data_IF_310474254817
#
_entry.id   IF_310474254817
#
_cell.length_a   1.000
_cell.length_b   1.000
_cell.length_c   1.000
_cell.angle_alpha   90.00
_cell.angle_beta   90.00
_cell.angle_gamma   90.00
#
_symmetry.space_group_name_H-M   'P 1'
#
loop_
_entity.id
_entity.type
_entity.pdbx_description
1 polymer ?
#
# COMPACT_ATOMS: atom_id res chain seq x y z
N UNK A 1 -23.30 3.09 -24.75
CA UNK A 1 -23.02 2.40 -25.71
C UNK A 1 -21.40 3.50 -25.91
N UNK A 2 -20.17 3.21 -25.65
CA UNK A 2 -18.98 4.13 -25.55
C UNK A 2 -18.61 4.05 -27.20
N UNK A 3 -18.38 5.11 -27.75
CA UNK A 3 -18.02 5.74 -28.65
C UNK A 3 -16.55 4.73 -29.03
N UNK A 4 -16.37 3.71 -30.11
CA UNK A 4 -15.59 2.95 -30.28
C UNK A 4 -14.04 3.54 -30.59
N UNK A 5 -13.95 4.61 -30.60
CA UNK A 5 -12.89 5.89 -31.32
C UNK A 5 -12.30 6.13 -29.75
N UNK A 6 -12.80 5.65 -28.66
CA UNK A 6 -12.35 6.06 -27.43
C UNK A 6 -11.51 4.81 -27.11
N UNK A 7 -11.94 3.38 -26.81
CA UNK A 7 -11.29 2.45 -27.03
C UNK A 7 -9.77 2.23 -27.42
N UNK A 8 -9.63 2.82 -28.91
CA UNK A 8 -8.16 2.72 -29.78
C UNK A 8 -7.23 3.91 -29.16
N UNK A 9 -7.61 4.61 -28.11
CA UNK A 9 -6.36 5.51 -27.61
C UNK A 9 -6.50 5.52 -26.36
N UNK A 10 -5.48 4.78 -25.69
CA UNK A 10 -5.24 4.37 -23.85
C UNK A 10 -4.56 5.97 -23.57
N UNK A 11 -3.96 6.48 -24.12
CA UNK A 11 -3.06 7.45 -23.68
C UNK A 11 -3.86 8.71 -22.64
N UNK A 12 -5.19 8.67 -23.12
CA UNK A 12 -5.71 10.18 -22.74
C UNK A 12 -5.80 9.64 -21.00
N UNK A 13 -5.92 8.19 -20.73
CA UNK A 13 -6.74 7.79 -19.40
C UNK A 13 -4.79 7.78 -19.07
N UNK A 14 -3.95 6.99 -19.56
CA UNK A 14 -2.81 6.46 -19.27
C UNK A 14 -1.70 7.44 -18.62
N UNK A 15 -1.83 8.42 -19.47
CA UNK A 15 -0.83 9.69 -18.79
C UNK A 15 -1.34 10.13 -17.46
N UNK A 16 -2.86 10.44 -17.15
CA UNK A 16 -3.20 11.11 -15.68
C UNK A 16 -2.94 10.07 -14.87
N UNK A 17 -3.19 8.65 -15.28
CA UNK A 17 -3.14 8.02 -13.96
C UNK A 17 -1.25 7.86 -13.79
N UNK A 18 -0.72 7.49 -14.97
CA UNK A 18 1.06 7.57 -14.37
C UNK A 18 1.23 8.86 -13.80
N UNK A 19 0.98 9.97 -14.04
CA UNK A 19 1.27 11.05 -12.89
C UNK A 19 0.83 11.02 -11.77
N UNK A 20 -0.72 10.57 -11.75
CA UNK A 20 -1.53 10.65 -10.24
C UNK A 20 -0.29 9.66 -9.83
N UNK A 21 -0.47 7.94 -9.93
CA UNK A 21 0.75 7.33 -9.48
C UNK A 21 2.33 8.26 -8.55
N UNK A 22 2.37 8.70 -10.07
CA UNK A 22 4.09 9.78 -9.37
C UNK A 22 4.26 10.28 -8.18
N UNK A 23 2.75 10.95 -7.94
CA UNK A 23 2.83 12.10 -6.73
C UNK A 23 1.85 11.07 -5.48
N UNK A 24 1.41 10.02 -5.67
CA UNK A 24 0.67 9.06 -4.89
C UNK A 24 1.66 8.19 -3.84
N UNK A 25 2.55 7.48 -4.64
CA UNK A 25 3.42 6.96 -4.34
C UNK A 25 4.29 7.46 -3.14
N UNK A 26 4.94 8.33 -3.02
CA UNK A 26 6.00 8.69 -2.38
C UNK A 26 5.44 9.11 -0.90
N UNK A 27 4.23 9.65 -1.15
CA UNK A 27 2.79 9.96 0.26
C UNK A 27 2.87 8.39 1.39
N UNK A 28 3.60 7.80 0.90
CA UNK A 28 3.01 5.98 1.57
C UNK A 28 4.39 6.57 2.54
N UNK A 29 5.17 6.75 1.68
CA UNK A 29 6.72 7.20 2.58
C UNK A 29 7.26 7.74 2.91
N UNK A 30 6.54 8.89 2.80
CA UNK A 30 6.06 10.28 4.28
C UNK A 30 5.75 9.92 5.10
N UNK A 31 4.30 9.39 4.49
CA UNK A 31 3.66 8.89 6.11
C UNK A 31 4.29 7.92 7.13
N UNK A 32 5.05 7.33 6.59
CA UNK A 32 5.33 6.47 6.97
C UNK A 32 6.81 7.63 8.09
N UNK A 33 7.75 7.81 7.58
CA UNK A 33 8.43 8.95 8.16
C UNK A 33 8.38 9.23 9.31
N UNK A 34 6.76 10.41 9.02
CA UNK A 34 6.41 11.36 10.41
C UNK A 34 5.65 10.32 11.43
N UNK A 35 5.14 9.24 11.04
CA UNK A 35 5.02 8.55 12.06
C UNK A 35 6.56 8.04 12.87
N UNK A 36 7.53 7.62 12.19
CA UNK A 36 8.64 7.32 13.10
C UNK A 36 9.15 8.50 13.75
N UNK A 37 9.12 9.95 12.76
CA UNK A 37 9.72 10.99 13.23
C UNK A 37 8.63 11.40 14.90
N UNK A 38 7.53 10.83 14.52
CA UNK A 38 6.36 10.87 16.19
C UNK A 38 6.76 10.48 17.15
N UNK A 39 7.26 9.19 16.76
CA UNK A 39 7.41 7.94 17.86
C UNK A 39 8.85 7.88 18.60
N UNK A 40 9.31 8.91 17.75
CA UNK A 40 10.52 9.43 18.14
C UNK A 40 10.53 10.09 19.22
N UNK A 41 10.08 11.37 19.09
CA UNK A 41 9.77 12.60 19.70
C UNK A 41 9.01 11.86 20.97
N UNK A 42 8.26 10.85 21.06
CA UNK A 42 7.25 10.71 21.92
C UNK A 42 8.30 9.59 23.09
N UNK A 43 9.59 8.88 22.33
CA UNK A 43 10.23 8.44 23.13
C UNK A 43 9.46 6.48 23.42
N UNK A 44 8.57 6.72 22.42
CA UNK A 44 7.94 5.22 22.69
C UNK A 44 8.91 4.20 22.12
N UNK A 45 8.46 2.84 22.18
CA UNK A 45 9.43 1.53 21.43
C UNK A 45 8.57 1.56 20.21
N UNK A 46 9.69 2.00 18.96
CA UNK A 46 8.55 1.02 17.97
C UNK A 46 8.66 0.01 17.48
N UNK A 47 9.25 -1.05 18.19
CA UNK A 47 8.54 -2.72 17.79
C UNK A 47 7.22 -2.75 17.84
N UNK A 48 7.06 -1.62 19.36
CA UNK A 48 5.52 -1.91 20.01
C UNK A 48 4.38 -1.28 19.56
N UNK A 49 4.71 0.18 19.40
CA UNK A 49 3.96 1.16 18.59
C UNK A 49 3.90 1.36 17.11
N UNK A 50 4.56 0.91 16.37
CA UNK A 50 4.56 1.20 15.02
C UNK A 50 3.65 0.02 14.40
N UNK A 51 3.08 -1.57 14.94
CA UNK A 51 2.31 -1.81 14.18
C UNK A 51 0.87 -1.47 14.03
N UNK A 52 0.54 -1.01 15.67
CA UNK A 52 -0.24 -0.92 15.62
C UNK A 52 -0.74 0.75 14.70
N UNK A 53 -0.22 1.80 14.50
CA UNK A 53 -0.27 2.69 13.24
C UNK A 53 -0.29 1.65 12.25
N UNK A 54 0.65 1.08 11.81
CA UNK A 54 0.55 0.18 10.39
C UNK A 54 -0.54 -0.47 9.92
N UNK A 55 -1.37 -0.81 10.89
CA UNK A 55 -2.85 -1.98 10.91
C UNK A 55 -3.79 -0.81 10.47
N UNK A 56 -3.94 0.79 10.85
CA UNK A 56 -4.85 1.26 10.71
C UNK A 56 -4.56 1.77 9.36
N UNK A 57 -3.72 1.69 8.50
CA UNK A 57 -3.78 1.52 7.00
C UNK A 57 -4.52 0.60 6.09
N UNK A 58 -4.12 -0.60 6.80
CA UNK A 58 -5.01 -1.72 6.40
C UNK A 58 -6.48 -1.80 6.95
N UNK A 59 -6.84 -1.33 7.82
CA UNK A 59 -8.26 -1.00 7.92
C UNK A 59 -9.06 -0.01 7.01
N UNK A 60 -8.04 1.23 6.92
CA UNK A 60 -8.93 1.76 5.67
C UNK A 60 -8.67 1.06 4.53
N UNK A 61 -8.05 0.40 4.25
CA UNK A 61 -7.70 -0.36 2.60
C UNK A 61 -9.09 -1.03 2.95
N UNK A 62 -8.93 -1.84 3.70
CA UNK A 62 -10.47 -3.03 3.68
C UNK A 62 -11.67 -1.93 3.62
N UNK A 63 -12.16 -0.81 4.35
CA UNK A 63 -12.97 -0.13 4.11
C UNK A 63 -13.26 0.42 3.47
N UNK A 64 -12.01 0.53 2.28
CA UNK A 64 -11.95 1.58 1.08
C UNK A 64 -12.75 0.28 0.02
N UNK A 65 -12.53 -0.76 -0.30
CA UNK A 65 -12.45 -1.98 -0.96
C UNK A 65 -14.02 -2.47 -0.55
N UNK A 66 -14.56 -2.47 1.05
CA UNK A 66 -15.68 -2.66 1.19
C UNK A 66 -16.75 -1.75 0.50
N UNK A 67 -16.11 -0.33 0.64
CA UNK A 67 -17.27 1.04 0.30
C UNK A 67 -17.83 0.79 -1.11
N UNK A 68 -16.46 0.48 -1.64
CA UNK A 68 -16.33 0.46 -3.53
C UNK A 68 -17.01 -1.01 -4.37
N UNK A 69 -17.15 -1.71 -3.20
CA UNK A 69 -17.79 -3.11 -3.49
C UNK A 69 -19.69 -2.93 -3.21
N UNK A 70 -19.73 -2.34 -2.10
CA UNK A 70 -21.12 -2.27 -1.88
C UNK A 70 -21.75 -1.04 -2.42
N UNK A 71 -21.08 0.45 -2.92
CA UNK A 71 -21.84 1.04 -3.46
C UNK A 71 -22.16 0.99 -4.84
N UNK A 72 -23.52 1.03 -5.09
CA UNK A 72 -23.80 0.28 -7.07
C UNK A 72 -24.44 2.07 -7.27
N UNK A 73 -24.65 3.39 -6.21
CA UNK A 73 -25.10 4.46 -6.97
C UNK A 73 -26.05 4.28 -7.75
N UNK A 74 -26.79 3.69 -7.72
CA UNK A 74 -27.95 3.11 -8.68
C UNK A 74 -27.53 2.71 -10.42
N UNK A 75 -26.69 2.17 -10.38
CA UNK A 75 -25.99 1.66 -11.99
C UNK A 75 -25.95 0.05 -11.55
N UNK A 76 -26.53 0.05 -12.83
CA UNK A 76 -27.11 -1.72 -13.03
C UNK A 76 -25.53 -2.73 -12.26
N UNK A 77 -24.49 -2.02 -12.45
CA UNK A 77 -23.18 -2.98 -11.98
C UNK A 77 -22.35 -2.39 -10.43
N UNK A 78 -21.82 -2.91 -9.58
CA UNK A 78 -21.30 -2.45 -8.46
C UNK A 78 -20.12 -0.92 -9.18
N UNK A 79 -20.14 -0.59 -8.23
CA UNK A 79 -19.01 0.93 -8.80
C UNK A 79 -17.28 0.34 -8.94
N UNK A 80 -17.00 -0.58 -8.37
CA UNK A 80 -15.70 -1.48 -8.82
C UNK A 80 -15.74 -1.76 -10.20
N UNK A 81 -16.58 -2.08 -10.81
CA UNK A 81 -16.15 -2.37 -12.59
C UNK A 81 -16.79 -0.84 -13.20
N UNK A 82 -17.40 0.15 -12.85
CA UNK A 82 -17.41 1.45 -13.11
C UNK A 82 -16.63 2.57 -12.88
N UNK A 83 -16.16 3.50 -13.86
CA UNK A 83 -15.11 4.45 -13.57
C UNK A 83 -16.21 5.56 -12.25
N UNK A 84 -17.24 5.05 -11.44
CA UNK A 84 -16.96 5.90 -10.27
C UNK A 84 -15.99 5.62 -9.21
N UNK A 85 -15.60 4.23 -9.07
CA UNK A 85 -14.46 4.06 -8.39
C UNK A 85 -13.13 5.23 -8.94
N UNK A 86 -12.71 5.40 -9.63
CA UNK A 86 -12.19 6.77 -9.70
C UNK A 86 -12.51 8.26 -9.50
N UNK A 87 -14.08 8.30 -9.69
CA UNK A 87 -14.16 9.30 -8.77
C UNK A 87 -14.04 9.25 -7.62
N UNK A 88 -14.53 7.98 -6.60
CA UNK A 88 -14.33 7.95 -5.60
C UNK A 88 -12.97 8.14 -4.82
N UNK A 89 -11.89 7.54 -5.83
CA UNK A 89 -10.82 8.18 -5.34
C UNK A 89 -10.14 9.38 -5.47
N UNK A 90 -10.38 10.52 -6.20
CA UNK A 90 -10.63 11.92 -6.25
C UNK A 90 -10.89 12.44 -5.39
N UNK A 91 -12.11 12.21 -5.24
CA UNK A 91 -12.43 13.02 -3.69
C UNK A 91 -12.09 12.74 -2.56
N UNK A 92 -11.73 11.34 -2.11
CA UNK A 92 -10.93 10.69 -1.05
C UNK A 92 -9.22 11.87 -1.46
N UNK A 93 -8.88 11.43 -2.07
CA UNK A 93 -7.34 12.18 -2.59
C UNK A 93 -7.73 13.54 -1.81
N UNK A 94 -8.82 14.72 -2.91
CA UNK A 94 -8.78 16.03 -2.24
C UNK A 94 -9.34 16.08 -0.57
N UNK A 95 -9.74 14.91 0.17
CA UNK A 95 -9.91 14.96 1.11
C UNK A 95 -8.76 14.90 2.11
N UNK A 96 -8.21 13.89 1.64
CA UNK A 96 -6.41 13.83 2.22
C UNK A 96 -5.87 14.37 1.90
N UNK A 97 -5.68 15.84 0.49
CA UNK A 97 -4.85 16.88 0.67
C UNK A 97 -4.94 17.80 1.47
N UNK A 98 -6.73 18.22 1.53
CA UNK A 98 -7.13 18.80 2.98
C UNK A 98 -6.67 18.41 4.31
N UNK A 99 -6.77 17.24 4.81
CA UNK A 99 -5.99 16.89 5.77
C UNK A 99 -4.90 17.02 6.09
N UNK A 100 -4.23 16.99 5.63
CA UNK A 100 -2.60 16.98 5.25
C UNK A 100 -1.80 18.34 5.90
N UNK A 101 -3.02 19.40 6.01
CA UNK A 101 -2.35 21.12 6.23
C UNK A 101 -2.74 20.68 7.89
N UNK A 102 -3.20 19.58 7.87
CA UNK A 102 -3.45 19.54 9.81
C UNK A 102 -1.88 18.50 10.64
N UNK A 103 -1.45 17.86 9.56
CA UNK A 103 -0.30 17.00 10.10
C UNK A 103 0.60 18.17 10.93
N UNK A 104 1.41 17.48 11.91
CA UNK A 104 2.43 18.46 12.76
C UNK A 104 3.27 18.34 11.94
N UNK A 105 4.36 19.72 11.97
CA UNK A 105 5.34 20.03 11.62
C UNK A 105 6.32 19.23 11.73
N UNK A 106 6.87 18.66 10.79
CA UNK A 106 8.17 17.41 10.83
C UNK A 106 9.30 18.30 10.68
N UNK A 107 10.04 18.79 11.86
CA UNK A 107 11.63 19.33 11.60
C UNK A 107 12.49 18.52 10.71
N UNK A 108 12.22 19.51 9.25
CA UNK A 108 13.71 19.39 8.56
C UNK A 108 15.13 18.78 8.82
N UNK A 109 15.72 18.16 9.10
CA UNK A 109 17.09 17.58 9.77
C UNK A 109 17.29 18.45 8.52
N UNK A 110 18.14 20.01 9.16
CA UNK A 110 18.94 21.09 9.05
C UNK A 110 20.23 20.30 9.19
N UNK A 111 20.63 19.68 8.05
CA UNK A 111 21.97 19.39 7.71
C UNK A 111 22.54 20.48 6.70
N UNK A 112 23.37 21.32 7.40
CA UNK A 112 24.16 22.96 7.04
C UNK A 112 25.31 22.31 5.84
N UNK A 113 25.69 21.10 5.78
CA UNK A 113 26.30 20.62 4.83
C UNK A 113 25.75 20.31 3.67
N UNK A 114 26.62 20.78 2.48
CA UNK A 114 26.18 20.63 1.26
C UNK A 114 26.22 19.21 0.77
N UNK A 115 25.46 18.28 1.05
CA UNK A 115 24.80 17.27 0.56
C UNK A 115 25.33 16.87 -0.81
N UNK A 116 25.86 16.10 -1.61
CA UNK A 116 25.80 16.14 -3.02
C UNK A 116 24.41 15.34 -3.46
N UNK A 117 24.32 15.47 -4.79
CA UNK A 117 22.90 14.89 -5.09
C UNK A 117 22.91 13.69 -4.95
N UNK A 118 23.75 12.64 -4.93
CA UNK A 118 23.46 11.19 -4.67
C UNK A 118 23.46 11.05 -2.93
N UNK A 119 23.77 12.09 -2.14
CA UNK A 119 23.18 12.11 -1.00
C UNK A 119 21.80 12.40 -0.54
N UNK A 120 21.20 13.71 -1.62
CA UNK A 120 20.07 14.07 -1.56
C UNK A 120 19.15 13.05 -2.12
N UNK A 121 19.65 11.73 -3.10
CA UNK A 121 18.78 11.30 -3.55
C UNK A 121 18.51 9.77 -2.93
N UNK A 122 19.20 9.49 -1.27
CA UNK A 122 19.71 8.43 -0.54
C UNK A 122 20.25 7.48 -1.28
N UNK A 123 21.02 7.36 -2.42
CA UNK A 123 21.80 6.51 -2.76
C UNK A 123 23.12 6.18 -2.10
N UNK A 124 23.73 6.71 -1.17
CA UNK A 124 24.41 6.09 0.14
C UNK A 124 23.91 4.97 0.97
N UNK A 125 22.43 4.55 0.73
CA UNK A 125 22.11 3.47 0.77
C UNK A 125 22.36 2.29 0.44
N UNK A 126 23.11 2.45 -0.92
CA UNK A 126 24.26 1.48 -1.57
C UNK A 126 25.24 0.82 -0.85
N UNK A 127 25.62 2.21 -0.29
CA UNK A 127 26.85 1.44 0.70
C UNK A 127 26.75 0.34 1.43
N UNK A 128 25.44 0.15 2.23
CA UNK A 128 24.93 -1.24 2.95
C UNK A 128 25.34 -2.37 1.76
N UNK A 129 24.94 -2.17 1.02
CA UNK A 129 25.32 -3.71 0.20
C UNK A 129 26.78 -3.93 -0.07
N UNK A 130 27.87 -3.16 0.24
CA UNK A 130 29.19 -3.71 0.76
C UNK A 130 29.33 -4.93 1.94
N UNK A 131 28.08 -4.86 2.96
CA UNK A 131 27.98 -5.88 3.98
C UNK A 131 27.00 -6.76 3.19
N UNK A 132 27.73 -8.42 3.30
CA UNK A 132 27.02 -9.60 2.78
C UNK A 132 25.77 -9.39 3.37
N UNK A 133 25.60 -9.61 4.81
CA UNK A 133 24.40 -9.64 5.45
C UNK A 133 23.31 -8.68 5.66
N UNK A 134 23.84 -7.74 5.02
CA UNK A 134 22.84 -6.30 4.62
C UNK A 134 22.52 -6.70 3.00
N UNK A 135 23.24 -7.01 1.98
CA UNK A 135 22.99 -7.58 0.58
C UNK A 135 22.03 -8.54 0.84
N UNK A 136 22.22 -9.70 1.00
CA UNK A 136 21.59 -10.58 1.34
C UNK A 136 20.07 -10.26 1.94
N UNK A 137 19.77 -9.78 2.98
CA UNK A 137 18.46 -8.79 3.72
C UNK A 137 18.15 -7.71 2.65
N UNK A 138 18.40 -7.36 1.66
CA UNK A 138 18.28 -6.62 0.43
C UNK A 138 17.00 -7.41 -0.54
N UNK A 139 18.27 -8.48 -1.33
CA UNK A 139 17.68 -9.04 -2.29
C UNK A 139 16.48 -9.69 -1.44
N UNK A 140 16.44 -10.47 -0.42
CA UNK A 140 15.53 -11.13 -0.20
C UNK A 140 13.93 -10.42 0.56
N UNK A 141 13.91 -9.00 0.61
CA UNK A 141 13.06 -7.88 0.79
C UNK A 141 12.40 -8.01 -0.64
N UNK A 142 13.29 -7.30 -1.56
CA UNK A 142 13.02 -7.28 -2.96
C UNK A 142 12.14 -8.74 -3.43
N UNK A 143 12.65 -9.63 -3.68
CA UNK A 143 11.90 -10.63 -3.80
C UNK A 143 10.63 -10.86 -2.98
N UNK A 144 10.38 -10.99 -1.68
CA UNK A 144 9.55 -10.49 -0.91
C UNK A 144 8.41 -9.49 -1.65
N UNK A 145 9.01 -8.90 -1.51
CA UNK A 145 7.73 -7.18 -2.59
C UNK A 145 7.63 -7.56 -4.08
N UNK A 146 8.32 -8.08 -4.66
CA UNK A 146 7.94 -8.85 -6.12
C UNK A 146 6.59 -9.73 -6.07
N UNK A 147 6.83 -10.76 -5.24
CA UNK A 147 6.03 -11.56 -5.24
C UNK A 147 4.62 -11.20 -4.32
N UNK A 148 4.45 -10.39 -3.35
CA UNK A 148 3.98 -9.81 -2.80
C UNK A 148 2.79 -8.76 -3.74
N UNK A 149 3.29 -8.34 -4.44
CA UNK A 149 3.07 -7.58 -5.33
C UNK A 149 2.18 -8.26 -6.58
N UNK A 150 2.60 -9.37 -7.17
CA UNK A 150 2.14 -10.09 -8.01
C UNK A 150 0.58 -10.40 -7.42
N UNK A 151 0.73 -11.37 -6.34
CA UNK A 151 -0.08 -12.14 -5.47
C UNK A 151 -1.72 -11.21 -5.40
N UNK A 152 -1.04 -9.67 -5.22
CA UNK A 152 -2.31 -8.63 -4.85
C UNK A 152 -2.59 -8.25 -6.50
N UNK A 153 -2.14 -8.10 -7.39
CA UNK A 153 -2.03 -7.37 -8.29
C UNK A 153 -3.15 -8.12 -9.10
N UNK A 154 -2.77 -9.80 -9.51
CA UNK A 154 -3.31 -10.79 -9.71
C UNK A 154 -4.84 -11.09 -9.34
N UNK A 155 -4.47 -11.26 -8.06
CA UNK A 155 -5.64 -11.87 -7.14
C UNK A 155 -7.45 -11.75 -7.94
N UNK A 156 -7.48 -10.16 -7.61
CA UNK A 156 -8.93 -10.34 -8.22
C UNK A 156 -9.51 -10.39 -9.71
N UNK A 157 -8.34 -10.50 -10.50
CA UNK A 157 -8.09 -10.39 -12.02
C UNK A 157 -8.16 -12.31 -11.98
N UNK A 158 -7.84 -12.97 -10.96
CA UNK A 158 -7.73 -14.39 -11.16
C UNK A 158 -9.08 -14.76 -10.79
N UNK A 159 -9.82 -14.18 -9.37
CA UNK A 159 -10.59 -14.28 -9.00
C UNK A 159 -12.11 -14.37 -9.67
N UNK A 160 -12.26 -13.08 -10.53
CA UNK A 160 -13.03 -13.10 -11.42
C UNK A 160 -12.92 -13.72 -12.94
N UNK A 161 -11.81 -14.43 -13.45
CA UNK A 161 -11.99 -15.50 -14.34
C UNK A 161 -13.19 -16.95 -13.65
N UNK A 162 -13.43 -16.46 -12.54
CA UNK A 162 -14.50 -18.15 -12.01
C UNK A 162 -15.34 -18.04 -12.17
N UNK A 163 -15.88 -16.46 -12.19
CA UNK A 163 -17.06 -15.95 -12.88
C UNK A 163 -17.68 -16.48 -13.87
N UNK A 164 -16.91 -16.92 -14.94
CA UNK A 164 -17.11 -17.67 -15.84
C UNK A 164 -17.64 -18.92 -16.01
N UNK A 165 -17.16 -19.55 -14.76
CA UNK A 165 -17.70 -21.15 -14.57
C UNK A 165 -18.54 -21.36 -13.65
N UNK A 166 -18.53 -20.33 -12.73
CA UNK A 166 -19.44 -20.21 -11.55
C UNK A 166 -20.38 -19.42 -11.13
N UNK A 167 -22.10 -19.05 -10.88
CA UNK A 167 -22.34 -17.96 -10.51
C UNK A 167 -22.59 -17.44 -8.88
N UNK A 168 -21.49 -18.32 -8.04
CA UNK A 168 -21.34 -18.79 -6.66
C UNK A 168 -21.12 -17.02 -6.34
N UNK A 169 -21.95 -16.45 -5.09
CA UNK A 169 -21.26 -15.49 -4.40
C UNK A 169 -20.02 -14.55 -4.59
N UNK A 170 -19.35 -15.72 -4.69
CA UNK A 170 -17.91 -15.40 -4.24
C UNK A 170 -17.20 -15.05 -5.57
N UNK A 171 -17.31 -15.44 -6.83
CA UNK A 171 -16.89 -15.04 -8.46
C UNK A 171 -17.66 -14.02 -8.54
N UNK A 172 -18.70 -13.82 -7.95
CA UNK A 172 -19.49 -12.31 -8.08
C UNK A 172 -18.80 -11.47 -7.39
N UNK A 173 -18.25 -11.20 -5.98
CA UNK A 173 -17.47 -10.20 -5.54
C UNK A 173 -16.19 -10.61 -5.18
N UNK A 174 -15.06 -10.63 -5.92
CA UNK A 174 -13.71 -10.83 -6.09
C UNK A 174 -13.04 -9.99 -4.86
N UNK A 175 -13.60 -8.86 -4.92
CA UNK A 175 -13.12 -7.85 -3.85
C UNK A 175 -13.11 -8.12 -2.50
N UNK A 176 -14.25 -8.65 -2.13
CA UNK A 176 -14.64 -9.30 -0.57
C UNK A 176 -13.77 -10.48 -0.49
N UNK A 177 -13.28 -11.60 -1.27
CA UNK A 177 -12.60 -12.75 -0.97
C UNK A 177 -10.68 -12.12 -1.15
N UNK A 178 -10.81 -10.85 -1.20
CA UNK A 178 -9.08 -10.60 -1.34
C UNK A 178 -9.26 -9.49 0.06
N UNK A 179 -10.73 -8.84 0.79
CA UNK A 179 -10.43 -8.28 1.80
C UNK A 179 -10.15 -9.54 3.12
N UNK A 180 -10.55 -10.58 2.99
CA UNK A 180 -9.90 -11.91 4.28
C UNK A 180 -8.68 -11.57 3.92
N UNK A 181 -7.90 -11.79 2.87
CA UNK A 181 -6.27 -11.96 2.95
C UNK A 181 -5.90 -10.62 3.89
N UNK A 182 -6.69 -9.12 3.35
CA UNK A 182 -6.38 -7.98 4.17
C UNK A 182 -6.38 -7.92 5.81
N UNK A 183 -7.49 -9.14 6.21
CA UNK A 183 -7.61 -9.33 7.30
C UNK A 183 -6.82 -9.85 7.90
N UNK A 184 -6.26 -11.01 7.21
CA UNK A 184 -5.23 -11.68 8.07
C UNK A 184 -3.76 -11.28 7.71
N UNK A 185 -3.66 -10.45 7.17
CA UNK A 185 -2.37 -9.55 7.43
C UNK A 185 -2.53 -9.12 8.03
N UNK A 186 -3.61 -7.73 8.46
CA UNK A 186 -3.71 -7.21 9.54
C UNK A 186 -3.51 -7.62 11.04
N UNK A 187 -4.17 -8.75 11.41
CA UNK A 187 -3.73 -9.95 12.57
C UNK A 187 -2.29 -10.16 12.55
N UNK A 188 -1.56 -10.81 11.90
CA UNK A 188 0.11 -11.16 11.46
C UNK A 188 0.72 -9.83 11.82
N UNK A 189 0.29 -8.90 11.55
CA UNK A 189 0.71 -7.19 11.54
C UNK A 189 0.76 -7.10 13.29
N UNK A 190 -0.38 -6.77 14.13
CA UNK A 190 -1.09 -6.65 15.67
C UNK A 190 0.13 -7.97 15.95
N UNK A 191 0.04 -9.23 15.44
CA UNK A 191 0.61 -10.01 16.12
C UNK A 191 2.44 -10.30 16.45
N UNK A 192 2.93 -9.21 14.93
CA UNK A 192 4.37 -9.26 14.71
C UNK A 192 5.29 -9.20 16.11
N UNK A 193 4.86 -8.41 17.13
CA UNK A 193 5.33 -8.17 18.64
C UNK A 193 5.86 -8.83 19.41
N UNK A 194 4.75 -10.11 19.85
CA UNK A 194 4.38 -10.88 20.29
C UNK A 194 5.60 -12.39 19.43
N UNK A 195 5.37 -12.77 18.31
CA UNK A 195 5.62 -13.45 17.54
C UNK A 195 7.90 -13.53 17.64
N UNK A 196 8.19 -11.88 17.34
CA UNK A 196 9.42 -11.72 17.05
C UNK A 196 10.50 -11.46 19.17
N UNK A 197 9.13 -11.53 19.93
CA UNK A 197 9.98 -11.36 21.37
C UNK A 197 10.08 -13.27 21.26
N UNK A 198 9.24 -14.32 21.02
CA UNK A 198 9.18 -15.68 21.79
C UNK A 198 10.07 -16.28 20.22
N UNK A 199 10.24 -16.01 19.17
CA UNK A 199 10.95 -16.59 18.52
C UNK A 199 11.97 -16.37 17.86
N UNK A 200 12.34 -15.04 17.64
CA UNK A 200 13.54 -13.72 17.00
C UNK A 200 13.19 -13.81 15.90
N UNK A 201 13.76 -12.89 15.31
CA UNK A 201 13.77 -12.05 13.83
C UNK A 201 13.71 -13.26 12.67
N UNK A 202 15.06 -14.24 12.80
CA UNK A 202 15.38 -15.14 11.79
C UNK A 202 14.87 -16.51 12.03
N UNK A 203 13.81 -16.76 12.99
CA UNK A 203 12.66 -17.80 12.50
C UNK A 203 11.41 -17.55 12.45
N UNK A 204 11.15 -16.04 13.00
CA UNK A 204 9.97 -15.65 12.07
C UNK A 204 9.89 -15.42 10.39
N UNK A 205 11.23 -15.25 10.31
CA UNK A 205 11.30 -14.53 8.63
C UNK A 205 11.08 -15.91 8.12
N UNK A 206 11.55 -17.40 8.95
CA UNK A 206 11.93 -18.89 8.66
C UNK A 206 10.04 -18.94 8.38
N UNK A 207 9.27 -19.27 9.19
CA UNK A 207 8.07 -19.33 9.20
C UNK A 207 7.25 -18.60 8.26
N UNK A 208 7.57 -17.31 7.97
CA UNK A 208 6.64 -16.67 7.20
C UNK A 208 6.61 -17.09 5.82
N UNK A 209 7.86 -17.70 5.40
CA UNK A 209 8.33 -18.57 3.91
C UNK A 209 7.50 -19.96 3.30
#
# INVERSE_FOLDING_TARGET
AGNPDYIANIWPIFIPYVISVAFYMPTIALSNTVAFGTLSRAGLDFVKAFPPIRTLGTVGFIASMWLVNSLSFGLAENAQFTYMQLIICGVLGVILGAYSFTLPECPLSQSDEKKSIAERLGLDAFVLFKSKTMAMFFIFSMLLGVSLQITNGYATSYINSFKAVSDDWFASNPTMLVSISQISEALCILMTAFFLRRFGIKRVMLIAM
#
